data_IF_888430576829
#
_entry.id   IF_888430576829
#
_cell.length_a   1.000
_cell.length_b   1.000
_cell.length_c   1.000
_cell.angle_alpha   90.00
_cell.angle_beta   90.00
_cell.angle_gamma   90.00
#
_symmetry.space_group_name_H-M   'P 1'
#
loop_
_entity.id
_entity.type
_entity.pdbx_description
1 polymer ?
#
# COMPACT_ATOMS: atom_id res chain seq x y z
N UNK A 1 -42.45 1.46 -63.79
CA UNK A 1 -41.72 2.98 -63.31
C UNK A 1 -40.93 2.51 -62.25
N UNK A 2 -39.74 2.56 -62.64
CA UNK A 2 -38.51 2.20 -61.44
C UNK A 2 -37.83 3.00 -61.32
N UNK A 3 -37.60 4.19 -60.35
CA UNK A 3 -36.82 5.89 -60.12
C UNK A 3 -35.70 5.06 -59.01
N UNK A 4 -34.45 5.17 -60.16
CA UNK A 4 -33.55 4.96 -58.98
C UNK A 4 -32.70 6.39 -59.11
N UNK A 5 -32.77 6.49 -57.29
CA UNK A 5 -32.58 7.93 -57.09
C UNK A 5 -30.72 7.95 -56.91
N UNK A 6 -30.37 9.11 -57.41
CA UNK A 6 -28.80 9.18 -57.72
C UNK A 6 -28.21 9.78 -56.48
N UNK A 7 -27.30 9.16 -56.09
CA UNK A 7 -26.51 9.99 -54.42
C UNK A 7 -25.34 11.23 -55.07
N UNK A 8 -25.67 11.98 -54.15
CA UNK A 8 -24.61 13.24 -54.52
C UNK A 8 -22.61 13.09 -53.63
N UNK A 9 -21.57 13.57 -55.16
CA UNK A 9 -20.58 13.41 -54.96
C UNK A 9 -20.04 14.36 -53.69
N UNK A 10 -19.35 13.73 -52.71
CA UNK A 10 -18.54 14.49 -51.74
C UNK A 10 -17.46 15.16 -51.81
N UNK A 11 -17.88 16.36 -51.30
CA UNK A 11 -16.98 17.74 -51.54
C UNK A 11 -15.70 17.50 -50.64
N UNK A 12 -14.58 17.35 -51.07
CA UNK A 12 -13.20 17.62 -50.50
C UNK A 12 -12.96 19.03 -50.14
N UNK A 13 -12.85 19.56 -48.55
CA UNK A 13 -12.46 20.64 -48.24
C UNK A 13 -11.45 20.33 -48.28
N UNK A 14 -10.05 21.26 -48.90
CA UNK A 14 -8.71 21.04 -48.80
C UNK A 14 -8.53 22.50 -47.46
N UNK A 15 -8.27 22.00 -46.35
CA UNK A 15 -7.85 22.43 -44.94
C UNK A 15 -6.38 23.26 -45.12
N UNK A 16 -6.00 24.40 -45.74
CA UNK A 16 -5.19 25.05 -46.01
C UNK A 16 -4.00 25.36 -44.25
N UNK A 17 -2.84 24.42 -44.34
CA UNK A 17 -2.22 24.21 -43.29
C UNK A 17 -1.31 25.89 -43.03
N UNK A 18 -2.30 26.92 -41.99
CA UNK A 18 -1.30 28.34 -41.51
C UNK A 18 -0.34 27.78 -40.05
N UNK A 19 0.78 28.26 -40.77
CA UNK A 19 1.89 27.80 -39.28
C UNK A 19 2.18 29.15 -38.54
N UNK A 20 1.66 29.42 -37.30
CA UNK A 20 1.74 30.08 -36.78
C UNK A 20 2.91 30.25 -36.24
N UNK A 21 4.02 30.42 -35.89
CA UNK A 21 5.28 31.08 -35.14
C UNK A 21 5.01 31.81 -34.31
N UNK A 22 4.81 31.05 -32.78
CA UNK A 22 5.47 31.39 -31.55
C UNK A 22 6.40 31.07 -31.15
N UNK A 23 7.77 32.19 -31.22
CA UNK A 23 8.95 32.34 -30.43
C UNK A 23 8.75 32.65 -29.19
N UNK A 24 8.67 32.08 -28.04
CA UNK A 24 9.07 31.97 -26.94
C UNK A 24 10.26 31.52 -26.00
N UNK A 25 11.26 32.07 -26.53
CA UNK A 25 12.23 32.27 -25.83
C UNK A 25 12.18 31.60 -24.00
N UNK A 26 12.09 31.22 -23.11
CA UNK A 26 12.05 30.65 -22.06
C UNK A 26 13.29 29.87 -21.63
N UNK A 27 14.37 30.72 -20.53
CA UNK A 27 15.85 30.46 -20.12
C UNK A 27 15.18 29.07 -18.68
N UNK A 28 15.50 28.28 -19.56
CA UNK A 28 15.02 26.69 -18.48
C UNK A 28 16.28 26.76 -17.57
N UNK A 29 16.65 27.40 -16.01
CA UNK A 29 17.98 26.83 -15.50
C UNK A 29 17.25 25.40 -14.47
N UNK A 30 17.45 24.62 -15.13
CA UNK A 30 17.50 23.02 -14.34
C UNK A 30 18.48 23.56 -12.95
N UNK A 31 17.89 23.54 -12.18
CA UNK A 31 18.95 23.14 -10.65
C UNK A 31 18.32 21.89 -10.22
N UNK A 32 19.86 21.12 -10.57
CA UNK A 32 19.58 19.91 -9.61
C UNK A 32 19.30 19.96 -8.06
N UNK A 33 18.13 19.69 -7.27
CA UNK A 33 18.31 19.02 -6.51
C UNK A 33 18.42 17.40 -5.80
N UNK A 34 20.20 17.27 -5.78
CA UNK A 34 20.05 15.75 -5.15
C UNK A 34 20.72 16.46 -3.65
N UNK A 35 19.78 16.07 -2.70
CA UNK A 35 19.52 15.26 -1.51
C UNK A 35 18.09 14.53 -0.76
N UNK A 36 18.47 13.25 -0.85
CA UNK A 36 17.45 12.61 -0.22
C UNK A 36 17.91 13.01 1.49
N UNK A 37 16.27 12.86 1.53
CA UNK A 37 16.30 13.20 3.32
C UNK A 37 16.89 11.74 4.32
N UNK A 38 17.91 12.08 5.15
CA UNK A 38 18.23 10.86 6.42
C UNK A 38 17.17 9.98 7.01
N UNK A 39 16.78 8.75 6.96
CA UNK A 39 15.93 7.78 7.68
C UNK A 39 17.09 8.02 9.23
N UNK A 40 15.85 8.46 9.96
CA UNK A 40 16.46 8.62 11.25
C UNK A 40 16.28 6.67 11.87
N UNK A 41 16.64 6.16 11.99
CA UNK A 41 16.94 4.81 13.15
C UNK A 41 17.40 5.75 14.45
N UNK A 42 16.51 5.61 15.47
CA UNK A 42 16.23 5.18 16.98
C UNK A 42 16.73 4.16 17.07
N UNK A 43 18.02 3.67 17.29
CA UNK A 43 18.72 2.48 18.25
C UNK A 43 19.18 3.23 19.68
N UNK A 44 18.17 2.82 20.69
CA UNK A 44 18.62 2.81 21.79
C UNK A 44 19.22 1.57 22.49
N UNK A 45 20.71 2.14 22.55
CA UNK A 45 21.65 0.51 23.17
C UNK A 45 21.73 0.54 24.15
N UNK A 46 21.16 -0.90 24.71
CA UNK A 46 21.31 -1.89 25.78
C UNK A 46 22.51 -2.63 25.80
N UNK A 47 23.71 -2.69 25.97
CA UNK A 47 24.32 -3.98 25.69
C UNK A 47 24.59 -5.09 26.61
N UNK A 48 23.67 -5.78 26.02
CA UNK A 48 24.52 -7.18 26.67
C UNK A 48 24.50 -8.47 25.58
N UNK A 49 25.75 -9.29 25.59
CA UNK A 49 25.56 -10.75 25.34
C UNK A 49 26.10 -10.78 23.31
N UNK A 50 27.02 -11.38 22.99
CA UNK A 50 27.93 -12.39 22.31
C UNK A 50 27.02 -13.26 21.89
N UNK A 51 26.76 -13.65 20.71
CA UNK A 51 26.96 -15.20 19.89
C UNK A 51 25.22 -15.59 19.93
N UNK A 52 24.61 -14.86 18.74
CA UNK A 52 23.70 -15.96 17.85
C UNK A 52 23.96 -16.02 16.35
N UNK A 53 25.41 -16.51 15.95
CA UNK A 53 25.56 -16.36 14.77
C UNK A 53 25.03 -17.83 14.06
N UNK A 54 23.96 -18.25 14.66
CA UNK A 54 23.47 -19.23 13.74
C UNK A 54 22.23 -18.89 12.52
N UNK A 55 23.84 -18.67 11.67
CA UNK A 55 23.55 -19.00 10.27
C UNK A 55 22.61 -20.46 10.01
N UNK A 56 21.47 -20.11 10.13
CA UNK A 56 20.33 -21.45 9.32
C UNK A 56 21.28 -21.98 8.58
N UNK A 57 21.13 -23.61 8.90
CA UNK A 57 22.03 -24.53 7.60
C UNK A 57 21.20 -24.26 6.71
N UNK A 58 22.10 -24.05 5.54
CA UNK A 58 21.16 -24.78 4.12
C UNK A 58 20.11 -24.09 3.31
N UNK A 59 19.82 -22.75 3.07
CA UNK A 59 20.00 -22.60 1.92
C UNK A 59 20.71 -23.40 0.47
N UNK A 60 19.96 -24.10 0.09
CA UNK A 60 20.42 -25.06 -0.99
C UNK A 60 20.68 -24.06 -1.88
N UNK A 61 21.42 -24.26 -2.89
CA UNK A 61 21.88 -23.36 -4.14
C UNK A 61 20.58 -23.58 -4.95
N UNK A 62 19.68 -24.18 -4.89
CA UNK A 62 18.83 -24.53 -5.89
C UNK A 62 17.10 -24.14 -4.97
N UNK A 63 16.89 -22.83 -4.73
CA UNK A 63 16.06 -22.04 -4.22
C UNK A 63 14.41 -22.13 -4.92
N UNK A 64 14.77 -22.22 -6.55
CA UNK A 64 13.98 -22.20 -7.29
C UNK A 64 12.87 -23.74 -7.30
N UNK A 65 13.56 -24.97 -6.76
CA UNK A 65 12.86 -25.54 -6.82
C UNK A 65 12.01 -26.15 -5.35
N UNK A 66 12.16 -24.97 -4.31
CA UNK A 66 11.94 -24.93 -3.00
C UNK A 66 10.03 -24.38 -3.53
N UNK A 67 9.18 -24.09 -2.23
CA UNK A 67 8.01 -23.90 -2.60
C UNK A 67 8.46 -22.08 -2.28
N UNK A 68 7.82 -20.87 -2.98
CA UNK A 68 6.55 -21.13 -3.94
C UNK A 68 6.91 -21.33 -5.29
N UNK A 69 7.88 -21.64 -5.91
CA UNK A 69 8.01 -21.86 -6.67
C UNK A 69 8.34 -23.18 -7.64
N UNK A 70 8.79 -24.48 -6.97
CA UNK A 70 9.04 -25.67 -7.21
C UNK A 70 8.24 -26.47 -7.07
N UNK A 71 7.02 -26.33 -6.23
CA UNK A 71 6.17 -27.24 -5.73
C UNK A 71 5.36 -27.99 -7.06
N UNK A 72 4.96 -27.31 -8.50
CA UNK A 72 4.55 -28.45 -9.53
C UNK A 72 5.34 -30.14 -9.30
N UNK A 73 6.99 -29.64 -9.18
CA UNK A 73 7.47 -30.93 -8.69
C UNK A 73 7.35 -32.09 -7.55
N UNK A 74 7.54 -31.16 -6.45
CA UNK A 74 7.29 -31.66 -4.94
C UNK A 74 6.06 -31.77 -4.02
N UNK A 75 4.71 -31.50 -5.00
CA UNK A 75 3.43 -31.51 -4.41
C UNK A 75 2.51 -31.90 -5.65
N UNK A 76 2.69 -33.14 -6.41
CA UNK A 76 1.84 -33.73 -7.66
C UNK A 76 -0.10 -33.40 -7.37
N UNK A 77 -0.07 -33.32 -5.83
CA UNK A 77 -1.25 -33.21 -5.49
C UNK A 77 -1.98 -32.09 -5.00
N UNK A 78 -1.11 -30.75 -5.50
CA UNK A 78 -1.40 -29.21 -5.29
C UNK A 78 -2.73 -29.01 -5.80
N UNK A 79 -3.82 -28.69 -5.05
CA UNK A 79 -5.74 -28.53 -5.41
C UNK A 79 -5.18 -26.93 -4.84
N UNK A 80 -5.79 -25.94 -5.73
CA UNK A 80 -5.55 -24.62 -5.54
C UNK A 80 -7.29 -24.42 -5.29
N UNK A 81 -7.09 -23.46 -4.26
CA UNK A 81 -8.61 -22.79 -3.91
C UNK A 81 -8.79 -21.57 -4.15
N UNK A 82 -7.58 -20.99 -4.84
CA UNK A 82 -7.54 -19.30 -5.35
C UNK A 82 -6.72 -19.36 -6.60
N UNK A 83 -7.01 -18.61 -7.67
CA UNK A 83 -6.05 -18.37 -8.45
C UNK A 83 -5.72 -16.20 -8.68
N UNK A 84 -4.50 -16.46 -9.17
CA UNK A 84 -4.24 -15.34 -9.36
C UNK A 84 -3.04 -14.84 -10.14
N UNK A 85 -3.37 -13.22 -10.99
CA UNK A 85 -2.61 -12.95 -12.01
C UNK A 85 -2.09 -11.76 -11.63
N UNK A 86 -0.81 -11.37 -12.06
CA UNK A 86 -0.35 -9.71 -12.35
C UNK A 86 -1.34 -8.87 -13.35
N UNK A 87 -1.31 -7.45 -13.46
CA UNK A 87 -1.74 -7.06 -14.48
C UNK A 87 -2.20 -7.46 -15.91
N UNK A 88 -0.67 -7.66 -16.46
CA UNK A 88 -0.31 -7.87 -18.00
C UNK A 88 -0.36 -10.00 -17.97
N UNK A 89 -0.63 -10.68 -16.99
CA UNK A 89 -0.81 -12.04 -16.74
C UNK A 89 0.34 -12.94 -17.22
N UNK A 90 2.01 -12.14 -16.76
CA UNK A 90 3.31 -12.80 -17.39
C UNK A 90 3.29 -13.10 -15.71
N UNK A 91 2.92 -13.30 -14.55
CA UNK A 91 2.95 -13.66 -13.25
C UNK A 91 2.01 -14.00 -12.99
N UNK A 92 1.78 -15.39 -12.85
CA UNK A 92 0.40 -16.21 -11.99
C UNK A 92 0.93 -17.04 -11.37
N UNK A 93 -0.06 -16.88 -9.80
CA UNK A 93 0.22 -18.01 -9.00
C UNK A 93 -1.09 -18.81 -8.43
N UNK A 94 -0.99 -19.57 -7.78
CA UNK A 94 -2.14 -20.28 -7.25
C UNK A 94 -1.77 -20.19 -5.53
N UNK A 95 -2.70 -20.28 -5.03
CA UNK A 95 -3.22 -20.71 -3.27
C UNK A 95 -3.49 -21.67 -3.14
N UNK A 96 -3.66 -22.56 -1.85
CA UNK A 96 -4.34 -23.06 -1.38
C UNK A 96 -4.69 -22.78 0.04
N UNK A 97 -6.51 -23.44 0.82
CA UNK A 97 -6.87 -22.97 1.99
C UNK A 97 -6.90 -21.39 2.14
N UNK A 98 -7.11 -21.34 3.30
CA UNK A 98 -7.96 -19.42 3.62
C UNK A 98 -6.33 -19.23 4.15
N UNK A 99 -6.39 -17.50 3.84
CA UNK A 99 -5.03 -16.71 4.44
C UNK A 99 -5.67 -17.36 5.77
N UNK A 100 -4.18 -17.46 6.37
CA UNK A 100 -4.13 -17.11 7.61
C UNK A 100 -4.47 -15.80 8.98
N UNK A 101 -4.13 -15.17 8.20
CA UNK A 101 -4.52 -13.40 8.49
C UNK A 101 -5.02 -12.50 7.41
N UNK A 102 -5.48 -11.18 7.75
CA UNK A 102 -5.46 -10.69 6.30
C UNK A 102 -5.36 -9.33 7.32
N UNK A 103 -4.84 -8.42 6.41
CA UNK A 103 -4.64 -6.86 7.13
C UNK A 103 -4.48 -5.77 6.20
N UNK A 104 -5.00 -4.52 6.28
CA UNK A 104 -4.39 -3.41 5.82
C UNK A 104 -2.93 -2.88 6.58
N UNK A 105 -2.18 -2.60 5.98
CA UNK A 105 -0.56 -2.09 6.74
C UNK A 105 -0.83 -0.42 5.85
N UNK A 106 -0.32 0.50 7.38
CA UNK A 106 -0.19 1.98 6.42
C UNK A 106 1.03 2.63 6.85
N UNK A 107 1.82 1.39 7.05
CA UNK A 107 3.54 2.63 7.16
C UNK A 107 3.64 2.82 6.11
N UNK A 108 4.84 3.96 6.30
CA UNK A 108 5.46 4.40 4.75
C UNK A 108 6.05 4.27 4.11
N UNK A 109 6.60 2.50 4.65
CA UNK A 109 7.15 1.62 3.77
C UNK A 109 6.23 0.93 2.63
N UNK A 110 5.09 0.45 3.03
CA UNK A 110 4.27 -0.28 2.32
C UNK A 110 3.70 1.62 1.31
N UNK A 111 3.39 2.30 1.99
CA UNK A 111 2.74 3.27 1.26
C UNK A 111 3.42 3.55 -0.15
N UNK A 112 4.97 3.35 -0.09
CA UNK A 112 5.44 3.90 -1.05
C UNK A 112 5.69 3.04 -1.78
N UNK A 113 6.33 1.41 -1.24
CA UNK A 113 6.36 0.44 -2.28
C UNK A 113 5.52 0.37 -3.43
N UNK A 114 4.27 0.15 -2.65
CA UNK A 114 2.76 0.28 -3.59
C UNK A 114 1.96 1.27 -3.64
N UNK A 115 3.22 2.20 -4.14
CA UNK A 115 1.96 3.37 -4.46
C UNK A 115 0.71 3.85 -3.84
N UNK A 116 0.08 3.45 -2.96
CA UNK A 116 -0.97 3.57 -1.88
C UNK A 116 -1.13 3.32 -0.99
N UNK A 117 -2.51 4.54 -0.43
CA UNK A 117 -2.59 4.81 0.93
C UNK A 117 -2.65 3.76 1.97
N UNK A 118 -2.47 2.52 1.58
CA UNK A 118 -2.10 1.30 2.52
C UNK A 118 -2.12 0.02 1.38
N UNK A 119 -1.49 -0.98 1.80
CA UNK A 119 -1.05 -2.02 1.71
C UNK A 119 -2.17 -3.41 2.04
N UNK A 120 -3.18 -4.04 0.92
CA UNK A 120 -3.71 -5.15 2.10
C UNK A 120 -3.36 -6.27 1.58
N UNK A 121 -2.69 -7.08 2.72
CA UNK A 121 -1.99 -8.00 2.70
C UNK A 121 -2.71 -9.22 3.34
N UNK A 122 -2.41 -10.26 2.91
CA UNK A 122 -2.94 -12.14 3.34
C UNK A 122 -1.85 -12.91 3.57
N UNK A 123 -1.87 -13.74 4.42
CA UNK A 123 -0.73 -14.39 5.07
C UNK A 123 -0.47 -15.70 4.92
N UNK A 124 0.16 -16.35 4.34
CA UNK A 124 0.23 -17.78 3.81
C UNK A 124 0.85 -18.52 3.93
N UNK A 125 1.29 -20.29 3.95
CA UNK A 125 2.43 -20.63 4.83
C UNK A 125 3.08 -20.82 2.87
N UNK A 126 4.55 -20.37 2.60
CA UNK A 126 4.98 -20.65 1.49
C UNK A 126 4.68 -22.09 0.61
N UNK A 127 4.34 -23.52 1.13
CA UNK A 127 4.04 -24.55 0.73
C UNK A 127 2.48 -24.01 0.15
N UNK A 128 1.94 -23.32 0.72
CA UNK A 128 0.55 -23.19 0.22
C UNK A 128 0.19 -22.31 -1.23
N UNK A 129 1.47 -21.69 -1.30
CA UNK A 129 1.26 -21.20 -2.92
C UNK A 129 2.55 -21.41 -3.70
N UNK A 130 1.69 -21.58 -5.37
CA UNK A 130 2.50 -22.50 -6.15
C UNK A 130 2.68 -21.71 -7.34
N UNK A 131 4.13 -20.82 -7.79
CA UNK A 131 3.45 -20.30 -8.90
C UNK A 131 4.09 -20.61 -10.05
N UNK A 132 3.02 -20.36 -10.90
CA UNK A 132 2.49 -21.22 -12.32
C UNK A 132 3.47 -20.95 -13.54
N UNK A 133 3.67 -19.72 -12.97
CA UNK A 133 4.56 -19.02 -14.10
C UNK A 133 6.56 -19.31 -13.90
N UNK A 134 7.34 -19.40 -14.81
CA UNK A 134 8.87 -19.22 -14.89
C UNK A 134 9.25 -18.23 -13.78
N UNK A 135 10.53 -18.29 -12.94
CA UNK A 135 10.68 -17.50 -12.07
C UNK A 135 11.76 -16.34 -12.78
N UNK A 136 11.98 -16.48 -14.16
CA UNK A 136 12.38 -15.30 -15.48
C UNK A 136 11.67 -14.34 -15.61
N UNK A 137 10.20 -14.07 -15.03
CA UNK A 137 9.47 -13.22 -15.05
C UNK A 137 9.22 -12.36 -14.18
N UNK A 138 9.67 -13.10 -12.82
CA UNK A 138 9.29 -12.50 -11.56
C UNK A 138 10.84 -11.53 -11.36
N UNK A 139 10.53 -10.28 -10.92
CA UNK A 139 12.00 -9.63 -10.24
C UNK A 139 11.91 -9.68 -8.95
N UNK A 140 12.91 -9.20 -7.62
CA UNK A 140 12.82 -9.29 -6.38
C UNK A 140 13.35 -8.27 -5.95
N UNK A 141 13.18 -7.65 -4.57
CA UNK A 141 13.93 -6.33 -4.08
C UNK A 141 13.98 -6.80 -2.65
N UNK A 142 15.12 -6.72 -1.91
CA UNK A 142 14.96 -6.56 -0.71
C UNK A 142 15.61 -5.17 -0.56
N UNK A 143 14.09 -4.96 0.84
CA UNK A 143 14.11 -3.12 1.12
C UNK A 143 15.02 -3.15 2.56
N UNK A 144 15.90 -3.79 2.94
CA UNK A 144 16.94 -3.91 4.45
C UNK A 144 18.07 -3.41 3.20
N UNK A 145 18.53 -4.31 2.23
CA UNK A 145 20.06 -3.92 1.80
C UNK A 145 19.55 -2.89 1.01
N UNK A 146 18.44 -2.74 0.29
CA UNK A 146 18.47 -2.04 -0.77
C UNK A 146 18.67 -2.32 -2.32
N UNK A 147 19.01 -3.91 -2.47
CA UNK A 147 19.13 -4.97 -3.54
C UNK A 147 18.15 -5.09 -4.32
N UNK A 148 18.54 -5.57 -5.85
CA UNK A 148 17.35 -6.45 -6.45
C UNK A 148 17.92 -7.93 -6.36
N UNK A 149 17.71 -8.25 -5.15
CA UNK A 149 18.43 -10.00 -5.08
C UNK A 149 17.43 -10.39 -4.26
N UNK A 150 17.12 -11.78 -4.35
CA UNK A 150 16.13 -13.24 -3.33
C UNK A 150 17.01 -13.00 -2.17
N UNK A 151 17.39 -11.77 -1.42
CA UNK A 151 17.71 -12.05 0.04
C UNK A 151 16.55 -11.62 1.35
N UNK A 152 16.09 -13.11 1.60
CA UNK A 152 15.03 -12.93 2.94
C UNK A 152 14.94 -12.17 3.45
N UNK A 153 14.29 -11.82 4.08
CA UNK A 153 12.23 -11.36 3.56
C UNK A 153 12.83 -10.36 2.25
N UNK A 154 12.16 -10.65 1.15
CA UNK A 154 12.33 -10.03 -0.55
C UNK A 154 11.04 -9.54 -0.86
N UNK A 155 10.92 -8.61 -1.48
CA UNK A 155 9.78 -7.71 -2.64
C UNK A 155 9.53 -8.94 -3.87
N UNK A 156 8.81 -9.77 -4.04
CA UNK A 156 8.37 -10.55 -5.69
C UNK A 156 7.39 -9.00 -6.03
N UNK A 157 7.70 -8.65 -7.40
CA UNK A 157 7.10 -8.17 -8.19
C UNK A 157 7.34 -8.69 -9.98
N UNK A 158 6.42 -8.71 -10.63
CA UNK A 158 6.25 -8.93 -12.34
C UNK A 158 7.32 -7.94 -13.09
N UNK A 159 8.93 -8.31 -13.88
CA UNK A 159 9.44 -7.72 -14.68
C UNK A 159 8.74 -6.83 -15.66
N UNK A 160 7.21 -7.46 -16.22
CA UNK A 160 6.50 -6.41 -17.05
C UNK A 160 6.42 -5.61 -16.67
N UNK A 161 4.70 -5.53 -16.29
CA UNK A 161 3.78 -4.66 -15.72
C UNK A 161 4.21 -3.86 -14.10
N UNK A 162 5.78 -4.64 -13.31
CA UNK A 162 5.82 -4.18 -12.33
C UNK A 162 4.89 -4.46 -10.76
N UNK A 163 3.80 -4.87 -11.22
CA UNK A 163 2.84 -5.25 -10.20
C UNK A 163 3.76 -5.80 -9.15
N UNK A 164 3.43 -5.51 -8.10
CA UNK A 164 4.14 -5.64 -6.37
C UNK A 164 3.15 -7.30 -6.66
N UNK A 165 3.74 -8.63 -6.22
CA UNK A 165 2.93 -9.55 -6.05
C UNK A 165 2.57 -10.79 -4.97
N UNK A 166 3.79 -10.68 -4.26
CA UNK A 166 3.59 -10.78 -2.46
C UNK A 166 5.18 -10.64 -2.35
N UNK A 167 5.25 -10.39 -0.96
CA UNK A 167 6.46 -10.42 0.22
C UNK A 167 7.25 -11.76 0.45
N UNK A 168 7.83 -12.62 0.17
CA UNK A 168 8.32 -13.50 0.49
C UNK A 168 9.10 -13.52 1.44
N UNK A 169 8.46 -13.78 3.02
CA UNK A 169 10.05 -14.10 4.06
C UNK A 169 10.51 -15.56 4.15
N UNK A 170 10.88 -16.30 5.37
CA UNK A 170 11.46 -17.64 5.57
C UNK A 170 10.46 -18.92 5.31
N UNK A 171 9.03 -18.63 5.77
CA UNK A 171 8.58 -19.84 5.70
C UNK A 171 7.28 -19.14 4.87
N UNK A 172 6.59 -18.14 5.36
CA UNK A 172 5.81 -17.66 4.97
C UNK A 172 5.72 -16.71 3.81
N UNK A 173 4.82 -16.28 3.02
CA UNK A 173 4.38 -15.55 2.13
C UNK A 173 3.60 -13.99 2.44
N UNK A 174 3.54 -12.81 2.40
CA UNK A 174 2.24 -11.89 2.39
C UNK A 174 2.02 -11.64 0.90
N UNK A 175 0.42 -12.61 0.37
CA UNK A 175 -0.13 -12.21 -0.54
C UNK A 175 -0.64 -11.01 -1.04
N UNK A 176 -0.92 -10.48 -2.07
CA UNK A 176 -1.54 -9.17 -2.18
C UNK A 176 -3.29 -9.63 -2.85
N UNK A 177 -3.84 -9.09 -1.95
CA UNK A 177 -5.54 -10.21 -2.34
C UNK A 177 -5.49 -9.57 -3.68
N UNK A 178 -5.55 -8.21 -4.09
CA UNK A 178 -5.71 -7.44 -5.11
C UNK A 178 -5.45 -7.85 -6.57
N UNK A 179 -4.72 -9.01 -6.46
CA UNK A 179 -4.38 -10.22 -7.64
C UNK A 179 -5.14 -11.11 -7.48
N UNK A 180 -6.12 -11.39 -6.23
CA UNK A 180 -6.62 -13.08 -6.56
C UNK A 180 -8.12 -12.74 -7.46
N UNK A 181 -8.24 -13.98 -8.20
CA UNK A 181 -9.67 -13.51 -9.43
C UNK A 181 -10.42 -14.48 -8.11
N UNK A 182 -11.35 -13.48 -7.34
CA UNK A 182 -12.21 -14.11 -6.39
C UNK A 182 -13.70 -14.86 -7.76
N UNK A 183 -13.80 -15.81 -7.78
CA UNK A 183 -14.96 -16.47 -8.57
C UNK A 183 -16.58 -15.67 -8.61
N UNK A 184 -16.41 -14.70 -9.20
CA UNK A 184 -17.63 -14.12 -9.72
C UNK A 184 -18.94 -15.26 -9.44
N UNK A 185 -19.58 -16.57 -9.39
CA UNK A 185 -20.78 -17.21 -9.13
C UNK A 185 -21.21 -16.98 -7.84
N UNK A 186 -19.28 -17.23 -7.18
CA UNK A 186 -19.64 -17.87 -5.86
C UNK A 186 -20.41 -16.61 -4.90
N UNK A 187 -20.64 -15.07 -5.76
CA UNK A 187 -21.21 -13.84 -4.85
C UNK A 187 -22.54 -14.57 -4.17
N UNK A 188 -23.31 -15.17 -5.04
CA UNK A 188 -24.66 -15.10 -5.13
C UNK A 188 -24.94 -13.66 -5.92
N UNK A 189 -24.46 -12.62 -5.89
CA UNK A 189 -25.05 -12.10 -6.69
C UNK A 189 -25.55 -11.63 -8.08
N UNK A 190 -26.60 -11.28 -8.18
CA UNK A 190 -27.27 -11.20 -9.48
C UNK A 190 -27.08 -9.84 -9.87
N UNK A 191 -26.63 -8.95 -9.64
CA UNK A 191 -25.98 -7.81 -9.96
C UNK A 191 -24.56 -7.69 -10.59
N UNK A 192 -24.13 -7.47 -11.68
CA UNK A 192 -22.42 -7.51 -12.64
C UNK A 192 -21.96 -6.59 -11.95
N UNK A 193 -21.97 -5.76 -11.57
CA UNK A 193 -21.24 -4.58 -10.71
C UNK A 193 -20.93 -5.06 -9.50
N UNK A 194 -21.92 -5.44 -8.67
CA UNK A 194 -21.73 -6.23 -7.08
C UNK A 194 -20.82 -7.04 -7.47
N UNK A 195 -20.96 -8.07 -8.29
CA UNK A 195 -19.95 -9.11 -8.50
C UNK A 195 -18.56 -8.86 -8.60
N UNK A 196 -17.98 -7.38 -9.31
CA UNK A 196 -16.77 -7.02 -8.99
C UNK A 196 -16.13 -6.92 -8.42
N UNK A 197 -16.92 -6.59 -6.86
CA UNK A 197 -16.37 -5.94 -5.64
C UNK A 197 -16.73 -6.89 -4.65
N UNK A 198 -17.16 -8.09 -5.11
CA UNK A 198 -17.36 -9.00 -4.29
C UNK A 198 -15.89 -9.78 -3.63
N UNK A 199 -15.44 -9.58 -2.27
CA UNK A 199 -14.39 -9.92 -2.06
C UNK A 199 -14.97 -11.52 -0.84
N UNK A 200 -14.52 -12.55 -0.82
CA UNK A 200 -14.91 -13.50 0.46
C UNK A 200 -15.27 -13.43 1.93
N UNK A 201 -15.58 -13.51 3.23
CA UNK A 201 -15.31 -13.34 4.18
C UNK A 201 -13.50 -14.01 4.67
N UNK A 202 -13.28 -14.93 4.08
CA UNK A 202 -12.04 -15.48 4.46
C UNK A 202 -10.83 -14.15 4.13
N UNK A 203 -11.23 -13.29 2.91
CA UNK A 203 -10.17 -12.70 2.43
C UNK A 203 -10.21 -11.34 3.06
N UNK A 204 -11.56 -11.07 4.05
CA UNK A 204 -11.66 -9.69 4.52
C UNK A 204 -10.99 -9.32 5.32
N UNK A 205 -9.96 -7.96 5.35
CA UNK A 205 -9.12 -7.74 6.40
C UNK A 205 -9.84 -7.74 8.17
N UNK A 206 -9.24 -8.06 9.02
CA UNK A 206 -9.19 -8.34 10.41
C UNK A 206 -9.05 -7.31 10.97
N UNK A 207 -7.97 -6.54 10.39
CA UNK A 207 -7.05 -4.99 11.21
C UNK A 207 -6.84 -4.28 10.32
N UNK A 208 -6.57 -3.07 10.89
CA UNK A 208 -5.56 -2.54 10.45
C UNK A 208 -4.16 -1.62 11.22
N UNK A 209 -2.95 -1.90 10.96
CA UNK A 209 -2.04 -1.83 11.39
C UNK A 209 -1.34 -1.27 11.08
N UNK A 210 -0.46 -0.12 12.07
CA UNK A 210 0.29 0.87 11.04
C UNK A 210 -0.33 2.37 11.29
N UNK A 211 -1.73 2.40 11.99
CA UNK A 211 -2.54 3.28 11.09
C UNK A 211 -2.29 4.62 11.64
N UNK A 212 -1.40 4.92 12.61
CA UNK A 212 -0.80 6.60 12.75
C UNK A 212 -0.41 6.68 11.32
N UNK A 213 0.03 6.08 10.29
CA UNK A 213 0.32 6.39 9.29
C UNK A 213 -0.28 6.65 7.81
N UNK A 214 -1.88 6.47 8.66
CA UNK A 214 -2.39 6.69 7.46
C UNK A 214 -2.62 8.39 6.30
N UNK A 215 -2.82 7.97 5.70
CA UNK A 215 -3.22 9.20 4.79
C UNK A 215 -4.46 9.80 4.90
N UNK A 216 -5.52 9.00 4.92
CA UNK A 216 -7.44 9.10 5.27
C UNK A 216 -7.76 8.26 6.19
N UNK A 217 -8.76 8.69 7.24
CA UNK A 217 -9.57 8.02 8.25
C UNK A 217 -10.15 7.01 7.25
N UNK A 218 -10.04 5.60 7.17
CA UNK A 218 -10.86 4.36 7.25
C UNK A 218 -12.28 3.83 7.84
N UNK A 219 -13.56 4.50 7.59
CA UNK A 219 -14.29 3.60 8.58
C UNK A 219 -15.51 2.07 8.13
N UNK A 220 -14.70 1.31 8.52
CA UNK A 220 -15.18 0.41 7.87
C UNK A 220 -15.01 -0.85 9.12
N UNK A 221 -15.28 -0.59 10.38
CA UNK A 221 -15.77 -0.69 11.44
C UNK A 221 -14.69 -1.82 12.34
N UNK A 222 -12.90 -2.16 11.85
CA UNK A 222 -12.38 -2.84 11.68
C UNK A 222 -11.55 -2.24 12.58
N UNK A 223 -10.90 -3.19 13.59
CA UNK A 223 -10.03 -2.38 14.35
C UNK A 223 -8.52 -1.79 14.44
N UNK A 224 -7.92 -0.96 14.66
CA UNK A 224 -6.88 -0.22 14.51
C UNK A 224 -6.22 -0.16 15.14
N UNK A 225 -4.84 0.06 14.86
CA UNK A 225 -3.67 -0.84 15.83
C UNK A 225 -2.32 0.71 14.92
N UNK A 226 -2.10 1.46 16.41
CA UNK A 226 -0.73 2.25 16.00
C UNK A 226 0.12 1.96 15.47
N UNK A 227 1.06 0.80 15.55
CA UNK A 227 1.77 -0.11 15.03
C UNK A 227 1.12 -1.83 14.78
N UNK A 228 1.88 -2.42 15.19
CA UNK A 228 1.65 -3.63 15.39
C UNK A 228 0.40 -4.70 15.97
N UNK A 229 -0.55 -5.26 15.78
CA UNK A 229 -1.73 -5.86 16.09
C UNK A 229 -1.53 -6.56 17.59
N UNK A 230 -2.20 -5.72 18.52
CA UNK A 230 -2.23 -6.57 19.96
C UNK A 230 -1.05 -6.56 20.73
N UNK A 231 0.08 -5.30 19.99
CA UNK A 231 1.50 -5.04 20.40
C UNK A 231 1.88 -3.81 20.59
N UNK A 232 0.67 -2.60 20.50
CA UNK A 232 0.88 -1.24 20.06
C UNK A 232 -0.83 -0.82 20.80
N UNK A 233 -1.45 0.60 20.94
CA UNK A 233 -2.09 1.01 21.44
C UNK A 233 -3.32 1.05 20.13
N UNK A 234 -4.71 0.97 20.42
CA UNK A 234 -5.53 1.03 19.56
C UNK A 234 -5.65 2.11 19.28
N UNK A 235 -6.29 2.40 17.89
CA UNK A 235 -6.86 3.89 17.31
C UNK A 235 -7.81 3.80 17.67
N UNK A 236 -8.77 5.20 17.59
CA UNK A 236 -10.16 4.97 17.75
C UNK A 236 -10.51 5.38 16.21
N UNK A 237 -11.86 4.83 16.01
CA UNK A 237 -12.19 5.46 14.50
C UNK A 237 -13.05 6.44 14.92
N UNK A 238 -12.57 7.52 14.21
CA UNK A 238 -13.19 9.06 14.66
C UNK A 238 -13.44 9.86 13.07
N UNK A 239 -15.17 9.77 12.98
CA UNK A 239 -16.09 10.61 12.13
C UNK A 239 -15.04 11.74 12.84
N UNK A 240 -14.38 12.48 11.70
CA UNK A 240 -14.24 14.19 11.70
C UNK A 240 -15.97 14.88 11.45
N UNK A 241 -16.44 15.10 12.55
CA UNK A 241 -17.70 16.19 12.72
C UNK A 241 -17.03 16.95 11.83
N UNK A 242 -16.92 18.01 10.79
CA UNK A 242 -16.94 19.13 10.43
C UNK A 242 -17.51 19.66 10.93
N UNK A 243 -16.93 20.57 12.39
CA UNK A 243 -18.00 21.75 12.84
C UNK A 243 -18.02 22.84 12.24
N UNK A 244 -19.69 22.79 11.83
CA UNK A 244 -19.90 24.05 11.64
C UNK A 244 -19.21 25.23 12.00
N UNK A 245 -18.62 26.26 11.02
CA UNK A 245 -17.84 27.23 11.73
C UNK A 245 -19.20 28.10 11.85
N UNK A 246 -19.76 27.90 13.47
CA UNK A 246 -20.77 28.78 13.67
C UNK A 246 -20.12 29.95 14.35
N UNK A 247 -20.61 30.88 13.65
CA UNK A 247 -19.59 31.94 14.16
C UNK A 247 -19.32 32.21 15.50
N UNK A 248 -18.08 32.70 16.24
CA UNK A 248 -17.79 33.40 17.45
C UNK A 248 -17.73 34.81 16.99
N UNK A 249 -18.59 35.70 17.02
CA UNK A 249 -18.47 36.74 17.04
C UNK A 249 -17.75 37.70 18.26
N UNK A 250 -17.15 38.38 18.40
CA UNK A 250 -16.28 38.74 19.51
C UNK A 250 -16.81 39.49 19.97
N UNK A 251 -17.34 39.50 20.89
CA UNK A 251 -17.77 40.51 22.13
C UNK A 251 -16.12 41.10 23.07
N UNK A 252 -15.63 42.24 22.70
CA UNK A 252 -14.53 42.40 23.77
C UNK A 252 -15.06 43.24 24.55
N UNK A 253 -15.11 42.69 25.82
CA UNK A 253 -15.52 43.69 27.36
C UNK A 253 -13.99 43.37 28.18
N UNK A 254 -13.12 43.91 28.10
CA UNK A 254 -13.12 45.26 28.67
C UNK A 254 -13.13 45.33 30.51
N UNK A 255 -12.19 44.98 30.95
CA UNK A 255 -11.08 45.24 32.18
C UNK A 255 -10.06 44.41 32.84
N UNK A 256 -9.24 45.48 32.77
CA UNK A 256 -7.90 44.85 33.64
C UNK A 256 -7.55 46.25 34.18
N UNK A 257 -8.25 46.81 35.59
CA UNK A 257 -7.77 47.59 36.20
C UNK A 257 -6.71 46.82 37.37
N UNK A 258 -5.20 47.09 37.90
CA UNK A 258 -4.30 46.86 38.01
C UNK A 258 -4.21 47.80 39.07
N UNK A 259 -3.83 47.04 40.32
CA UNK A 259 -3.27 47.59 41.74
C UNK A 259 -3.02 46.68 42.67
N UNK A 260 -1.66 46.93 42.93
CA UNK A 260 -1.15 46.20 43.63
C UNK A 260 -0.13 47.38 44.55
N UNK A 261 -0.10 47.20 45.53
CA UNK A 261 1.32 47.45 46.77
C UNK A 261 1.26 49.55 46.17
N UNK A 262 1.55 49.70 47.47
CA UNK A 262 2.48 50.73 48.55
C UNK A 262 2.23 50.41 49.88
N UNK A 263 3.71 50.16 50.49
CA UNK A 263 3.37 50.46 52.00
C UNK A 263 3.08 51.92 52.49
N UNK A 264 2.75 51.50 54.23
CA UNK A 264 2.10 52.94 54.98
C UNK A 264 3.79 53.15 56.00
N UNK A 265 4.43 54.05 55.87
CA UNK A 265 5.44 54.53 56.36
C UNK A 265 5.04 54.71 57.82
N UNK A 266 6.41 54.84 58.72
CA UNK A 266 6.47 55.23 60.45
C UNK A 266 6.04 56.50 60.72
N UNK A 267 5.33 56.22 61.86
CA UNK A 267 4.77 57.83 62.50
C UNK A 267 5.12 57.20 64.19
N UNK A 268 5.73 58.55 64.65
CA UNK A 268 6.27 58.50 65.94
C UNK A 268 4.85 58.92 66.65
N UNK A 269 5.44 59.00 68.39
CA UNK A 269 4.93 60.02 69.43
C UNK A 269 4.44 61.26 68.97
N UNK A 270 3.67 61.53 69.92
CA UNK A 270 3.68 61.82 71.36
C UNK A 270 1.66 62.13 71.56
#
# INVERSE_FOLDING_TARGET
MLLIRKIPKRIFITATRQQLRLTTRTRTVVRTFHSAPPIMSNSTSTSANKDDSRKVAGESEDWHKQPPYGLAELDKEFKADWEASCYCGGVQYEARGDPLDVKFCHCKGCQRLHGAPAQWAAIFHKKDIHITTPASNIGFYNSEHDKPDRDLPCKLHCKNCKSPIFDEGRNMVMLFPTLIKFPRKASGLKNPEADQTYVPDVWKAKCHIFYKYRVMDVLDGTPKWSGHKDASDPCEERIRRMSTVEGKEAHQSGDKESSEKTEPEKGKKE
#
